data_IF_965067220280
#
_entry.id   IF_965067220280
#
_cell.length_a   1.000
_cell.length_b   1.000
_cell.length_c   1.000
_cell.angle_alpha   90.00
_cell.angle_beta   90.00
_cell.angle_gamma   90.00
#
_symmetry.space_group_name_H-M   'P 1'
#
loop_
_entity.id
_entity.type
_entity.pdbx_description
1 polymer ?
#
# COMPACT_ATOMS: atom_id res chain seq x y z
N UNK A 1 -41.95 -62.27 45.64
CA UNK A 1 -40.35 -61.65 46.41
C UNK A 1 -39.24 -61.18 45.37
N UNK A 2 -38.90 -60.27 44.81
CA UNK A 2 -37.97 -59.24 44.72
C UNK A 2 -38.18 -58.59 43.51
N UNK A 3 -38.08 -57.12 44.02
CA UNK A 3 -38.05 -56.31 43.42
C UNK A 3 -36.62 -55.71 42.81
N UNK A 4 -36.90 -55.37 41.58
CA UNK A 4 -35.95 -54.78 40.80
C UNK A 4 -36.24 -53.16 40.41
N UNK A 5 -35.74 -52.39 40.75
CA UNK A 5 -35.32 -50.52 40.31
C UNK A 5 -35.00 -50.69 39.21
N UNK A 6 -35.68 -50.23 38.47
CA UNK A 6 -35.28 -49.62 37.39
C UNK A 6 -34.61 -47.94 37.36
N UNK A 7 -33.48 -47.57 37.06
CA UNK A 7 -32.62 -46.31 37.42
C UNK A 7 -33.00 -45.74 35.98
N UNK A 8 -33.54 -45.17 35.74
CA UNK A 8 -33.24 -44.45 34.44
C UNK A 8 -32.02 -42.97 34.35
N UNK A 9 -31.27 -43.70 33.36
CA UNK A 9 -30.45 -42.12 34.06
C UNK A 9 -30.68 -41.23 32.80
N UNK A 10 -30.89 -40.21 33.08
CA UNK A 10 -30.87 -38.22 32.63
C UNK A 10 -29.74 -37.98 31.83
N UNK A 11 -29.81 -38.67 30.39
CA UNK A 11 -28.80 -37.32 29.90
C UNK A 11 -28.89 -35.68 29.84
N UNK A 12 -28.34 -35.39 30.37
CA UNK A 12 -28.81 -33.81 30.06
C UNK A 12 -28.09 -33.41 28.95
N UNK A 13 -28.75 -32.65 28.24
CA UNK A 13 -28.58 -31.91 26.51
C UNK A 13 -26.81 -31.16 26.97
N UNK A 14 -26.26 -31.81 25.87
CA UNK A 14 -24.77 -30.99 25.36
C UNK A 14 -25.32 -29.58 24.75
N UNK A 15 -24.96 -28.41 25.54
CA UNK A 15 -24.78 -27.34 25.28
C UNK A 15 -24.08 -27.01 23.76
N UNK A 16 -24.59 -27.36 22.82
CA UNK A 16 -23.99 -26.40 21.42
C UNK A 16 -23.21 -25.33 21.87
N UNK A 17 -22.33 -25.20 22.14
CA UNK A 17 -21.81 -23.44 22.07
C UNK A 17 -21.96 -23.26 20.63
N UNK A 18 -23.09 -22.16 20.07
CA UNK A 18 -22.56 -21.36 18.68
C UNK A 18 -21.38 -21.19 18.65
N UNK A 19 -20.29 -21.29 18.30
CA UNK A 19 -19.56 -20.31 17.38
C UNK A 19 -20.05 -19.05 16.72
N UNK A 20 -20.42 -17.99 17.26
CA UNK A 20 -20.16 -17.18 16.42
C UNK A 20 -19.09 -16.68 15.87
N UNK A 21 -19.47 -17.11 14.55
CA UNK A 21 -18.42 -16.42 13.45
C UNK A 21 -18.76 -14.34 13.56
N UNK A 22 -17.15 -13.57 13.85
CA UNK A 22 -17.96 -12.37 13.95
C UNK A 22 -17.95 -12.15 12.60
N UNK A 23 -19.30 -11.59 12.59
CA UNK A 23 -20.56 -11.15 11.15
C UNK A 23 -18.91 -9.35 10.69
N UNK A 24 -17.92 -9.82 9.50
CA UNK A 24 -17.52 -9.62 8.81
C UNK A 24 -18.58 -8.55 7.94
N UNK A 25 -18.61 -6.93 8.16
CA UNK A 25 -18.81 -5.85 7.14
C UNK A 25 -17.69 -5.68 5.79
N UNK A 26 -18.18 -5.86 4.67
CA UNK A 26 -17.91 -6.05 3.68
C UNK A 26 -18.07 -4.78 3.04
N UNK A 27 -16.84 -3.32 2.97
CA UNK A 27 -17.37 -2.32 2.36
C UNK A 27 -16.34 -1.92 1.28
N UNK A 28 -17.02 -1.00 0.22
CA UNK A 28 -15.89 -0.75 -1.01
C UNK A 28 -15.89 0.79 -0.29
N UNK A 29 -14.77 1.27 -0.76
CA UNK A 29 -14.10 2.36 -0.37
C UNK A 29 -13.39 3.72 -1.62
N UNK A 30 -14.22 4.37 -1.83
CA UNK A 30 -13.68 5.57 -3.31
C UNK A 30 -12.51 6.92 -2.40
N UNK A 31 -11.74 6.10 -2.86
CA UNK A 31 -10.87 7.29 -2.80
C UNK A 31 -10.66 8.36 -3.94
N UNK A 32 -11.61 9.72 -3.83
CA UNK A 32 -11.99 10.15 -4.84
C UNK A 32 -10.74 11.35 -5.00
N UNK A 33 -9.88 11.73 -6.38
CA UNK A 33 -9.36 12.96 -6.56
C UNK A 33 -9.71 13.77 -7.68
N UNK A 34 -8.78 14.70 -6.99
CA UNK A 34 -8.86 15.66 -8.49
C UNK A 34 -6.78 16.32 -8.60
N UNK A 35 -6.27 15.96 -8.86
CA UNK A 35 -4.83 16.63 -8.98
C UNK A 35 -4.74 16.61 -7.50
N UNK A 36 -3.94 17.02 -6.85
CA UNK A 36 -3.87 16.91 -5.30
C UNK A 36 -4.89 17.31 -4.36
N UNK A 37 -5.95 17.68 -5.05
CA UNK A 37 -7.61 17.76 -3.93
C UNK A 37 -8.32 16.15 -3.78
N UNK A 38 -8.38 15.96 -2.84
CA UNK A 38 -9.10 14.73 -2.23
C UNK A 38 -10.63 15.00 -1.67
N UNK A 39 -11.48 14.63 -1.71
CA UNK A 39 -13.04 14.05 -1.73
C UNK A 39 -13.08 13.49 -0.09
N UNK A 40 -13.22 14.18 0.79
CA UNK A 40 -13.99 13.63 1.88
C UNK A 40 -15.39 14.09 2.73
N UNK A 41 -16.00 12.58 2.72
CA UNK A 41 -17.41 13.13 3.49
C UNK A 41 -16.87 13.14 5.03
N UNK A 42 -18.22 13.82 6.13
CA UNK A 42 -18.06 13.66 7.68
C UNK A 42 -19.43 12.42 7.79
N UNK A 43 -18.99 12.13 8.88
CA UNK A 43 -20.13 10.96 9.79
C UNK A 43 -20.42 11.94 10.63
N UNK A 44 -21.86 12.07 10.79
CA UNK A 44 -22.72 12.22 12.22
C UNK A 44 -21.95 11.73 13.54
N UNK A 45 -22.56 12.21 14.24
CA UNK A 45 -22.08 11.78 15.46
C UNK A 45 -23.01 10.32 16.03
N UNK A 46 -24.34 10.34 15.57
CA UNK A 46 -24.94 9.07 15.85
C UNK A 46 -24.78 7.58 15.03
N UNK A 47 -23.63 7.75 13.49
CA UNK A 47 -22.83 7.13 13.51
C UNK A 47 -21.98 5.96 13.98
N UNK A 48 -21.71 4.67 13.34
CA UNK A 48 -20.23 4.39 14.12
C UNK A 48 -18.78 4.69 13.62
N UNK A 49 -18.45 5.09 14.60
CA UNK A 49 -17.00 5.92 14.65
C UNK A 49 -17.65 7.34 13.55
N UNK A 50 -18.34 8.03 14.42
CA UNK A 50 -18.96 9.30 14.03
C UNK A 50 -18.17 10.35 14.43
N UNK A 51 -18.65 11.75 13.93
CA UNK A 51 -17.77 13.00 14.40
C UNK A 51 -16.56 12.56 13.97
N UNK A 52 -15.98 11.81 12.13
CA UNK A 52 -15.09 11.60 11.91
C UNK A 52 -14.84 12.01 10.26
N UNK A 53 -14.05 12.64 9.73
CA UNK A 53 -14.03 12.62 8.12
C UNK A 53 -13.92 11.21 7.67
N UNK A 54 -14.10 10.71 6.79
CA UNK A 54 -14.09 9.41 5.89
C UNK A 54 -14.00 9.59 4.60
N UNK A 55 -13.50 8.49 3.64
CA UNK A 55 -13.55 8.42 2.47
C UNK A 55 -14.84 7.87 2.15
N UNK A 56 -15.72 8.68 0.80
CA UNK A 56 -16.79 7.93 0.21
C UNK A 56 -16.64 6.53 -0.01
N UNK A 57 -18.02 6.08 0.30
CA UNK A 57 -18.14 4.43 0.34
C UNK A 57 -19.28 3.93 1.34
N UNK A 58 -19.45 2.92 0.61
CA UNK A 58 -20.61 2.15 1.76
C UNK A 58 -20.07 0.56 1.74
N UNK A 59 -21.64 -0.55 2.30
CA UNK A 59 -21.56 -1.74 2.02
C UNK A 59 -21.58 -2.66 1.04
N UNK A 60 -20.84 -3.48 0.57
CA UNK A 60 -21.41 -3.94 -0.63
C UNK A 60 -22.32 -5.16 -0.03
N UNK A 61 -23.48 -5.01 -1.14
CA UNK A 61 -24.29 -5.56 -0.99
C UNK A 61 -24.82 -7.08 -1.49
N UNK A 62 -25.44 -7.83 -1.43
CA UNK A 62 -25.60 -9.22 -1.82
C UNK A 62 -26.01 -9.15 -3.42
N UNK A 63 -24.68 -9.98 -4.15
CA UNK A 63 -24.91 -9.91 -5.80
C UNK A 63 -24.48 -8.80 -6.72
N UNK A 64 -23.91 -7.76 -5.40
CA UNK A 64 -22.82 -7.20 -6.45
C UNK A 64 -21.19 -7.10 -5.93
N UNK A 65 -20.57 -6.88 -7.16
CA UNK A 65 -19.01 -6.69 -6.95
C UNK A 65 -18.58 -5.12 -6.08
N UNK A 66 -17.57 -5.12 -5.41
CA UNK A 66 -17.04 -4.12 -5.04
C UNK A 66 -17.21 -3.19 -5.80
N UNK A 67 -17.02 -3.26 -7.14
CA UNK A 67 -16.65 -2.22 -8.26
C UNK A 67 -18.10 -1.56 -8.56
N UNK A 68 -19.45 -2.26 -8.42
CA UNK A 68 -20.29 -2.26 -8.36
C UNK A 68 -21.42 -1.16 -7.01
N UNK A 69 -20.65 -1.64 -5.99
CA UNK A 69 -21.34 -1.01 -4.36
C UNK A 69 -20.31 0.69 -4.84
N UNK A 70 -19.40 0.23 -5.29
CA UNK A 70 -18.35 1.81 -5.55
C UNK A 70 -19.19 2.85 -6.22
N UNK A 71 -19.65 2.26 -7.10
CA UNK A 71 -19.99 3.44 -8.21
C UNK A 71 -21.54 3.55 -7.80
N UNK A 72 -21.95 2.78 -7.06
CA UNK A 72 -23.59 3.05 -6.82
C UNK A 72 -23.41 4.03 -5.30
N UNK A 73 -22.57 3.81 -4.31
CA UNK A 73 -22.10 4.80 -3.14
C UNK A 73 -22.18 6.09 -3.72
N UNK A 74 -21.03 5.94 -4.93
CA UNK A 74 -20.65 7.46 -5.06
C UNK A 74 -21.79 8.66 -5.64
N UNK A 75 -22.56 7.70 -6.78
CA UNK A 75 -23.31 8.34 -6.83
C UNK A 75 -24.47 8.62 -5.78
N UNK A 76 -24.82 8.12 -5.26
CA UNK A 76 -26.04 8.00 -3.89
C UNK A 76 -25.47 9.24 -3.25
N UNK A 77 -24.01 9.21 -2.64
CA UNK A 77 -23.60 9.84 -1.86
C UNK A 77 -23.25 11.32 -2.15
N UNK A 78 -22.70 11.73 -3.05
CA UNK A 78 -22.29 12.61 -3.80
C UNK A 78 -22.69 13.07 -5.32
N UNK A 79 -23.81 12.23 -6.07
CA UNK A 79 -24.01 12.74 -7.41
C UNK A 79 -23.21 12.81 -8.55
N UNK A 80 -21.65 12.42 -8.09
CA UNK A 80 -20.55 12.17 -8.51
C UNK A 80 -21.09 10.72 -9.85
N UNK A 81 -21.03 11.07 -11.31
CA UNK A 81 -21.42 9.72 -12.05
C UNK A 81 -19.65 9.46 -12.74
N UNK A 82 -19.60 8.28 -12.40
CA UNK A 82 -18.46 7.36 -12.59
C UNK A 82 -18.00 6.38 -13.86
N UNK A 83 -18.66 7.33 -15.01
CA UNK A 83 -19.31 6.48 -16.30
C UNK A 83 -17.63 6.18 -17.56
N UNK A 84 -17.00 6.85 -16.89
CA UNK A 84 -15.29 7.13 -17.87
C UNK A 84 -14.46 7.32 -17.10
N UNK A 85 -14.40 7.12 -15.89
CA UNK A 85 -13.23 7.03 -14.77
C UNK A 85 -12.37 5.75 -14.36
N UNK A 86 -11.39 5.49 -14.76
CA UNK A 86 -10.28 4.97 -14.48
C UNK A 86 -10.56 4.62 -12.99
N UNK A 87 -11.00 3.41 -12.60
CA UNK A 87 -11.06 3.06 -11.28
C UNK A 87 -10.13 1.91 -11.10
N UNK A 88 -9.50 2.74 -10.22
CA UNK A 88 -7.99 1.62 -9.82
C UNK A 88 -7.71 1.32 -8.25
N UNK A 89 -7.90 -0.28 -7.75
CA UNK A 89 -7.83 -0.73 -6.67
C UNK A 89 -6.33 -0.66 -6.18
N UNK A 90 -6.43 0.18 -5.15
CA UNK A 90 -5.21 0.39 -3.99
C UNK A 90 -5.43 -0.88 -3.45
N UNK A 91 -5.96 -1.38 -2.80
CA UNK A 91 -5.52 -2.78 -1.87
C UNK A 91 -7.31 -2.91 -1.19
N UNK A 92 -6.97 -4.36 -0.13
CA UNK A 92 -7.98 -4.36 0.31
C UNK A 92 -7.14 -4.69 2.07
N UNK A 93 -7.83 -4.47 2.88
CA UNK A 93 -7.68 -4.45 4.09
C UNK A 93 -8.65 -5.00 5.16
N UNK A 94 -8.57 -5.73 6.09
CA UNK A 94 -9.26 -6.24 7.25
C UNK A 94 -8.94 -4.85 8.57
N UNK A 95 -9.87 -4.53 9.03
CA UNK A 95 -9.78 -4.17 10.37
C UNK A 95 -11.17 -4.26 11.49
N UNK A 96 -10.57 -4.35 12.28
CA UNK A 96 -11.54 -5.01 14.03
C UNK A 96 -11.03 -3.86 14.98
N UNK A 97 -12.38 -3.74 15.33
CA UNK A 97 -12.75 -2.42 15.91
C UNK A 97 -13.18 -2.94 17.29
N UNK A 98 -13.41 -4.38 17.35
CA UNK A 98 -13.52 -5.09 18.51
C UNK A 98 -14.77 -5.42 18.96
N UNK A 99 -16.05 -4.11 18.62
CA UNK A 99 -17.30 -5.04 18.40
C UNK A 99 -17.74 -5.16 17.14
N UNK A 100 -17.18 -4.66 16.07
CA UNK A 100 -16.99 -5.14 14.64
C UNK A 100 -16.16 -5.19 13.52
N UNK A 101 -15.69 -6.27 12.69
CA UNK A 101 -15.44 -6.38 11.81
C UNK A 101 -15.26 -5.94 10.76
N UNK A 102 -14.58 -5.33 9.94
CA UNK A 102 -14.52 -4.98 8.35
C UNK A 102 -13.45 -5.27 7.39
N UNK A 103 -14.16 -5.69 6.28
CA UNK A 103 -13.38 -5.73 5.14
C UNK A 103 -13.43 -4.72 4.40
N UNK A 104 -12.44 -3.63 3.79
CA UNK A 104 -12.45 -2.49 2.94
C UNK A 104 -12.02 -3.05 1.59
N UNK A 105 -12.46 -2.79 0.51
CA UNK A 105 -11.91 -3.21 -0.62
C UNK A 105 -11.71 -1.44 -1.07
N UNK A 106 -10.11 -1.07 -1.20
CA UNK A 106 -10.06 0.64 -1.28
C UNK A 106 -9.75 0.72 -2.78
N UNK A 107 -10.42 1.68 -3.84
CA UNK A 107 -10.31 1.89 -4.84
C UNK A 107 -9.88 3.55 -4.85
N UNK A 108 -9.15 4.27 -5.96
CA UNK A 108 -8.44 5.57 -6.44
C UNK A 108 -9.00 5.55 -7.53
N UNK A 109 -10.03 6.61 -7.66
CA UNK A 109 -10.75 6.99 -8.64
C UNK A 109 -10.18 9.00 -9.16
N UNK A 110 -9.40 9.28 -10.09
CA UNK A 110 -9.24 10.17 -10.80
C UNK A 110 -10.60 10.90 -11.40
N UNK A 111 -10.91 11.89 -11.06
CA UNK A 111 -12.01 13.24 -11.50
C UNK A 111 -11.65 13.49 -12.72
N UNK A 112 -12.54 13.37 -13.81
CA UNK A 112 -11.80 14.51 -15.29
C UNK A 112 -12.26 16.48 -14.05
N UNK A 113 -11.40 17.39 -15.08
CA UNK A 113 -11.64 18.57 -15.13
C UNK A 113 -13.66 19.18 -14.66
N UNK A 114 -14.28 18.56 -15.48
CA UNK A 114 -15.25 18.87 -15.74
C UNK A 114 -16.19 18.26 -14.22
N UNK A 115 -15.79 17.55 -13.79
CA UNK A 115 -16.58 16.41 -12.58
C UNK A 115 -16.33 17.20 -11.33
N UNK A 116 -14.92 17.82 -11.69
CA UNK A 116 -14.43 18.40 -10.18
C UNK A 116 -14.64 19.70 -10.45
N UNK A 117 -14.76 20.72 -11.37
CA UNK A 117 -15.62 21.81 -11.36
C UNK A 117 -17.14 21.54 -11.31
N UNK A 118 -18.29 20.72 -11.36
CA UNK A 118 -19.13 20.77 -10.94
C UNK A 118 -19.29 20.42 -9.56
N UNK A 119 -18.54 19.64 -8.91
CA UNK A 119 -18.68 19.56 -7.49
C UNK A 119 -17.88 20.08 -6.46
N UNK A 120 -16.61 20.70 -6.85
CA UNK A 120 -16.14 21.29 -5.72
C UNK A 120 -16.32 22.34 -5.22
N UNK A 121 -17.44 22.63 -4.96
CA UNK A 121 -18.40 23.59 -4.31
C UNK A 121 -19.45 22.92 -3.64
N UNK A 122 -19.71 21.85 -3.62
CA UNK A 122 -20.56 20.82 -3.11
C UNK A 122 -20.56 20.53 -1.88
N UNK A 123 -21.18 21.84 -1.11
CA UNK A 123 -20.41 20.93 0.75
C UNK A 123 -21.29 20.23 1.19
N UNK A 124 -22.51 19.68 0.88
CA UNK A 124 -23.63 18.71 1.33
C UNK A 124 -23.53 17.35 0.14
N UNK A 125 -23.71 16.56 0.36
CA UNK A 125 -23.92 15.32 0.16
C UNK A 125 -25.51 15.03 -0.26
N UNK A 126 -25.86 13.91 -1.23
CA UNK A 126 -27.22 13.88 -1.43
C UNK A 126 -27.86 13.42 -0.31
N UNK A 127 -27.05 12.40 0.83
CA UNK A 127 -27.50 11.92 1.94
C UNK A 127 -27.38 12.75 3.35
N UNK A 128 -27.12 14.11 3.10
CA UNK A 128 -27.29 15.18 3.70
C UNK A 128 -26.07 15.15 4.73
N UNK A 129 -24.91 14.50 4.59
CA UNK A 129 -23.79 14.25 5.08
C UNK A 129 -22.42 16.17 4.20
N UNK A 130 -21.80 16.16 5.78
CA UNK A 130 -20.92 17.70 4.66
C UNK A 130 -19.77 16.94 3.73
N UNK A 131 -19.60 17.26 2.89
CA UNK A 131 -18.61 16.97 2.14
C UNK A 131 -17.52 18.12 1.62
N UNK A 132 -16.20 17.81 1.76
CA UNK A 132 -15.31 18.90 2.10
C UNK A 132 -14.02 18.24 0.85
N UNK A 133 -13.58 18.91 0.05
CA UNK A 133 -11.99 19.19 -0.66
C UNK A 133 -10.94 19.54 0.03
N UNK A 134 -10.13 18.63 0.26
CA UNK A 134 -8.64 18.79 1.17
C UNK A 134 -7.88 18.10 0.22
N UNK A 135 -6.73 19.23 0.75
CA UNK A 135 -5.44 19.28 -0.16
C UNK A 135 -4.54 17.60 0.51
N UNK A 136 -4.10 17.33 -0.73
CA UNK A 136 -3.32 15.79 -0.21
C UNK A 136 -2.33 16.29 0.91
N UNK A 137 -1.55 17.23 1.12
CA UNK A 137 -0.48 17.57 2.38
C UNK A 137 -1.24 17.52 3.70
N UNK A 138 -2.55 18.19 3.21
CA UNK A 138 -3.37 18.53 5.15
C UNK A 138 -3.80 16.89 5.41
N UNK A 139 -3.90 16.50 4.18
CA UNK A 139 -5.02 15.03 4.99
C UNK A 139 -3.81 14.03 5.05
N UNK A 140 -2.37 13.83 4.90
CA UNK A 140 -1.34 13.23 5.10
C UNK A 140 -0.50 14.10 5.87
N UNK A 141 -0.51 15.05 6.19
CA UNK A 141 -0.26 15.53 7.83
C UNK A 141 -1.45 15.01 9.44
N UNK A 142 -2.55 14.96 8.91
CA UNK A 142 -3.61 14.28 9.80
C UNK A 142 -4.40 15.33 10.48
N UNK A 143 -4.37 16.33 9.30
CA UNK A 143 -5.19 17.57 9.73
C UNK A 143 -6.65 17.31 9.82
N UNK A 144 -7.26 15.91 9.40
CA UNK A 144 -8.14 15.48 9.57
C UNK A 144 -8.97 13.95 9.96
N UNK A 145 -9.29 14.02 10.92
CA UNK A 145 -9.32 12.80 11.74
C UNK A 145 -10.33 11.89 11.37
N UNK A 146 -10.06 10.67 10.20
CA UNK A 146 -10.16 9.39 9.75
C UNK A 146 -10.63 8.54 10.93
N UNK A 147 -11.25 7.68 10.61
CA UNK A 147 -11.20 6.03 11.45
C UNK A 147 -10.07 5.55 11.21
N UNK A 148 -9.36 4.50 12.49
CA UNK A 148 -8.45 3.95 12.30
C UNK A 148 -7.76 2.96 11.24
N UNK A 149 -8.81 1.98 10.90
CA UNK A 149 -9.07 1.50 9.29
C UNK A 149 -8.50 1.99 8.35
N UNK A 150 -8.24 3.82 8.50
CA UNK A 150 -7.90 4.73 7.03
C UNK A 150 -6.73 5.06 6.98
N UNK A 151 -6.11 4.34 8.45
CA UNK A 151 -4.65 5.06 8.95
C UNK A 151 -3.17 3.80 7.16
N UNK A 152 -4.02 2.84 7.34
CA UNK A 152 -2.92 2.14 5.91
C UNK A 152 -3.34 3.01 4.53
N UNK A 153 -4.51 3.12 4.75
CA UNK A 153 -5.31 3.74 3.06
C UNK A 153 -4.05 5.11 3.19
N UNK A 154 -3.63 6.11 4.20
CA UNK A 154 -3.71 7.28 4.02
C UNK A 154 -1.75 7.09 3.83
N UNK A 155 -1.06 5.58 4.32
CA UNK A 155 0.03 5.43 3.75
C UNK A 155 0.49 5.13 2.39
N UNK A 156 -0.42 4.66 2.28
CA UNK A 156 -0.71 4.15 0.63
C UNK A 156 -0.87 5.17 -0.49
N UNK A 157 -0.74 6.34 -0.04
CA UNK A 157 -1.25 7.94 -0.83
C UNK A 157 0.11 8.26 -0.71
N UNK A 158 0.85 7.80 -0.08
CA UNK A 158 2.14 8.35 0.07
C UNK A 158 2.99 7.87 -1.27
N UNK A 159 2.88 6.80 -1.42
CA UNK A 159 3.63 6.13 -2.56
C UNK A 159 3.10 6.78 -3.95
N UNK A 160 4.84 7.55 -4.50
CA UNK A 160 4.74 8.13 -5.59
C UNK A 160 4.08 7.06 -7.19
N UNK A 161 3.89 7.92 -7.49
CA UNK A 161 3.30 7.19 -9.47
C UNK A 161 4.54 6.90 -10.11
N UNK A 162 5.71 7.56 -9.84
CA UNK A 162 6.88 6.77 -10.67
C UNK A 162 7.83 6.78 -10.13
N UNK A 163 8.81 5.77 -10.19
CA UNK A 163 9.87 5.34 -9.10
C UNK A 163 11.06 5.21 -10.12
N UNK A 164 12.06 6.09 -9.88
CA UNK A 164 13.39 5.92 -10.28
C UNK A 164 14.14 4.76 -9.55
N UNK A 165 14.89 4.03 -10.06
CA UNK A 165 15.78 2.79 -9.09
C UNK A 165 17.06 3.72 -9.72
N UNK A 166 17.84 3.48 -8.90
CA UNK A 166 19.02 3.69 -9.04
C UNK A 166 20.06 2.73 -9.83
N UNK A 167 20.83 3.03 -10.59
CA UNK A 167 21.77 2.65 -11.21
C UNK A 167 22.83 1.55 -10.37
N UNK A 168 23.03 0.53 -10.80
CA UNK A 168 24.39 0.07 -9.80
C UNK A 168 25.39 0.57 -10.13
N UNK A 169 26.21 0.35 -8.94
CA UNK A 169 27.99 0.98 -8.63
C UNK A 169 28.38 0.87 -10.35
N UNK A 170 28.37 -0.79 -10.74
CA UNK A 170 29.38 -1.57 -11.23
C UNK A 170 28.91 -0.41 -12.63
N UNK A 171 27.66 -0.30 -13.13
CA UNK A 171 27.60 0.96 -14.05
C UNK A 171 28.46 1.91 -14.65
N UNK A 172 29.09 2.46 -13.22
CA UNK A 172 30.29 3.44 -12.82
C UNK A 172 32.04 2.99 -13.19
N UNK A 173 31.43 1.78 -13.30
CA UNK A 173 33.18 1.16 -13.31
C UNK A 173 34.20 1.89 -14.06
N UNK A 174 34.07 2.21 -14.88
CA UNK A 174 35.01 2.91 -15.81
C UNK A 174 35.66 4.30 -15.40
N UNK A 175 34.90 4.73 -14.37
CA UNK A 175 35.18 5.71 -13.85
C UNK A 175 36.23 5.34 -12.59
N UNK A 176 37.69 6.66 -12.64
CA UNK A 176 38.65 6.88 -11.70
C UNK A 176 38.43 6.57 -10.01
N UNK A 177 36.83 7.27 -9.68
CA UNK A 177 36.02 7.24 -8.24
C UNK A 177 34.94 6.40 -9.33
N UNK A 178 34.20 5.51 -9.05
CA UNK A 178 32.55 5.38 -9.35
C UNK A 178 31.99 5.33 -8.06
N UNK A 179 31.87 5.67 -7.54
CA UNK A 179 31.29 6.51 -6.24
C UNK A 179 31.03 7.99 -6.43
N UNK A 180 31.97 8.48 -6.37
CA UNK A 180 31.66 10.16 -6.81
C UNK A 180 31.28 9.92 -8.55
N UNK A 181 31.04 9.58 -9.36
CA UNK A 181 30.24 9.50 -10.46
C UNK A 181 28.93 8.75 -10.41
N UNK A 182 28.76 7.94 -9.73
CA UNK A 182 27.44 7.74 -9.26
C UNK A 182 26.48 8.44 -8.37
N UNK A 183 27.29 9.21 -7.50
CA UNK A 183 26.91 10.61 -6.62
C UNK A 183 26.24 11.34 -7.74
N UNK A 184 27.08 11.96 -8.59
CA UNK A 184 26.92 12.95 -9.32
C UNK A 184 25.70 12.97 -10.07
N UNK A 185 25.78 11.71 -11.20
CA UNK A 185 24.81 11.24 -12.13
C UNK A 185 23.46 11.65 -11.92
N UNK A 186 22.88 10.77 -10.26
CA UNK A 186 21.81 10.84 -9.66
C UNK A 186 21.64 11.75 -8.86
N UNK A 187 22.36 13.00 -8.54
CA UNK A 187 22.05 14.06 -8.13
C UNK A 187 21.70 15.08 -9.19
N UNK A 188 22.23 15.20 -10.67
CA UNK A 188 21.89 15.92 -11.61
C UNK A 188 20.60 15.53 -12.47
N UNK A 189 20.27 14.15 -12.59
CA UNK A 189 19.37 13.26 -13.53
C UNK A 189 18.17 12.86 -12.77
N UNK A 190 18.10 12.56 -11.48
CA UNK A 190 17.12 12.47 -10.90
C UNK A 190 15.72 13.71 -10.79
N UNK A 191 14.62 13.35 -11.43
CA UNK A 191 13.92 14.36 -11.23
C UNK A 191 13.00 15.09 -10.01
N UNK A 192 12.74 16.32 -9.67
CA UNK A 192 12.38 16.80 -8.38
C UNK A 192 11.01 16.25 -7.85
N UNK A 193 11.49 16.15 -6.54
CA UNK A 193 10.18 15.30 -5.72
C UNK A 193 9.97 14.00 -6.36
N UNK A 194 10.35 13.23 -6.76
CA UNK A 194 10.24 12.02 -7.46
C UNK A 194 10.78 10.82 -6.14
N UNK A 195 9.72 9.59 -6.43
CA UNK A 195 10.18 8.53 -5.53
C UNK A 195 11.21 7.82 -6.15
N UNK A 196 12.57 7.36 -5.09
CA UNK A 196 13.52 6.76 -5.62
C UNK A 196 14.42 5.86 -4.96
N UNK A 197 13.64 4.81 -5.51
CA UNK A 197 14.48 3.26 -4.79
C UNK A 197 16.20 3.09 -4.68
N UNK A 198 16.93 3.62 -3.82
CA UNK A 198 18.20 3.67 -4.06
C UNK A 198 18.42 2.19 -3.47
N UNK A 199 18.68 1.01 -5.08
CA UNK A 199 19.37 0.16 -5.15
C UNK A 199 21.16 -0.39 -4.93
N UNK A 200 21.65 -0.07 -3.52
CA UNK A 200 23.01 -0.61 -4.15
C UNK A 200 22.74 -2.31 -3.28
N UNK A 201 24.24 -2.49 -3.57
CA UNK A 201 24.03 -4.09 -3.06
C UNK A 201 25.88 -4.28 -2.45
N UNK A 202 26.65 -2.85 -2.49
CA UNK A 202 27.70 -3.08 -1.49
C UNK A 202 27.96 -2.65 -0.30
N UNK A 203 28.89 -2.99 0.29
CA UNK A 203 29.11 -3.00 1.77
C UNK A 203 28.86 -1.30 2.16
N UNK A 204 29.43 -0.47 0.88
CA UNK A 204 29.51 0.70 1.31
C UNK A 204 28.41 1.48 1.34
N UNK A 205 27.29 0.83 0.53
CA UNK A 205 25.71 1.50 -0.33
C UNK A 205 25.05 2.32 0.99
N UNK A 206 25.16 2.29 2.49
CA UNK A 206 24.68 3.07 3.17
C UNK A 206 25.02 4.30 3.16
N UNK A 207 26.61 4.81 3.15
CA UNK A 207 26.95 5.74 3.24
C UNK A 207 26.53 6.94 1.84
N UNK A 208 26.65 5.92 0.64
CA UNK A 208 25.79 6.55 -0.43
C UNK A 208 24.77 6.99 -0.90
N UNK A 209 24.07 5.85 -0.14
CA UNK A 209 22.28 6.63 -0.04
C UNK A 209 21.99 7.52 1.35
N UNK A 210 22.90 8.12 1.86
CA UNK A 210 23.00 9.18 2.71
C UNK A 210 23.25 9.92 2.61
N UNK A 211 24.75 10.21 1.65
CA UNK A 211 25.05 11.49 0.57
C UNK A 211 24.16 12.16 0.09
N UNK A 212 23.55 10.88 -1.12
CA UNK A 212 22.18 11.04 -2.01
C UNK A 212 21.04 11.81 -1.62
N UNK A 213 20.43 11.56 0.01
CA UNK A 213 19.53 11.67 0.33
C UNK A 213 20.06 13.52 0.58
N UNK A 214 21.25 13.37 1.52
CA UNK A 214 21.90 14.74 1.78
C UNK A 214 21.59 15.71 1.01
N UNK A 215 22.26 15.49 -0.37
CA UNK A 215 22.36 16.23 -1.79
C UNK A 215 20.99 16.52 -2.40
N UNK A 216 20.35 15.46 -2.15
CA UNK A 216 18.94 15.67 -3.06
C UNK A 216 17.77 15.38 -1.85
N UNK A 217 17.64 16.52 -0.58
CA UNK A 217 16.57 16.51 0.25
C UNK A 217 15.10 16.17 -0.03
N UNK A 218 14.78 16.45 -1.96
CA UNK A 218 13.33 16.44 -2.14
C UNK A 218 12.93 15.29 -2.71
N UNK A 219 13.71 14.39 -2.87
CA UNK A 219 13.71 12.76 -2.79
C UNK A 219 12.69 12.12 -1.56
N UNK A 220 12.01 10.99 -2.26
CA UNK A 220 11.25 9.88 -1.44
C UNK A 220 12.05 9.24 -1.75
N UNK A 221 12.83 8.78 -0.72
CA UNK A 221 13.77 7.52 -0.63
C UNK A 221 12.97 6.27 -0.03
N UNK A 222 12.92 4.95 -0.72
CA UNK A 222 13.20 3.67 -0.54
C UNK A 222 14.31 3.12 -0.46
N UNK A 223 14.69 2.37 0.73
CA UNK A 223 15.76 1.53 0.70
C UNK A 223 15.73 0.63 0.97
N UNK A 224 16.69 -0.37 0.73
CA UNK A 224 16.45 -1.81 1.12
C UNK A 224 16.63 -2.13 2.47
N UNK A 225 15.76 -3.50 2.70
CA UNK A 225 15.33 -3.78 4.30
C UNK A 225 16.64 -4.53 4.36
N UNK A 226 17.79 -4.27 5.10
CA UNK A 226 19.01 -5.00 5.35
C UNK A 226 18.43 -5.28 6.91
N UNK A 227 19.14 -6.85 7.09
CA UNK A 227 19.56 -7.38 8.22
C UNK A 227 19.63 -5.74 9.36
N UNK A 228 19.05 -5.45 9.93
CA UNK A 228 19.41 -4.65 10.93
C UNK A 228 20.29 -4.96 12.09
N UNK A 229 21.57 -5.27 12.12
CA UNK A 229 22.31 -4.92 13.14
C UNK A 229 21.58 -3.90 13.90
N UNK A 230 21.32 -4.06 15.31
CA UNK A 230 20.99 -2.58 15.96
C UNK A 230 22.61 -1.75 16.10
N UNK A 231 21.88 -0.65 15.24
CA UNK A 231 23.24 0.56 15.20
C UNK A 231 23.42 0.75 16.64
N UNK A 232 24.44 0.65 17.33
CA UNK A 232 25.01 0.64 18.28
C UNK A 232 26.30 1.85 17.96
N UNK A 233 24.95 3.13 18.44
CA UNK A 233 25.41 4.33 18.08
C UNK A 233 24.76 4.91 19.64
N UNK A 234 25.58 4.60 20.30
CA UNK A 234 25.50 5.72 21.80
C UNK A 234 26.00 7.58 21.01
N UNK A 235 25.04 8.14 21.27
CA UNK A 235 25.78 9.30 20.94
C UNK A 235 25.09 10.48 20.04
N UNK A 236 24.64 10.15 18.94
CA UNK A 236 24.30 11.45 18.09
C UNK A 236 23.09 11.47 17.21
N UNK A 237 22.41 10.38 17.37
CA UNK A 237 20.94 10.39 16.43
C UNK A 237 19.76 10.88 16.69
N UNK A 238 19.72 11.36 18.02
CA UNK A 238 18.30 11.88 18.44
C UNK A 238 18.15 13.24 18.21
N UNK A 239 18.53 14.21 16.90
CA UNK A 239 18.94 15.79 16.28
C UNK A 239 18.52 15.17 14.66
N UNK A 240 19.50 14.07 14.67
CA UNK A 240 19.65 13.47 12.34
C UNK A 240 18.62 12.98 12.42
N UNK A 241 17.68 11.79 13.17
CA UNK A 241 16.62 11.27 13.10
C UNK A 241 15.38 11.31 12.75
N UNK A 242 15.06 12.70 13.15
CA UNK A 242 13.91 13.76 11.88
C UNK A 242 14.10 13.66 10.80
N UNK A 243 15.08 14.30 10.38
CA UNK A 243 14.92 14.88 8.74
C UNK A 243 15.37 14.11 8.04
N UNK A 244 16.23 12.86 8.08
CA UNK A 244 16.54 12.04 7.21
C UNK A 244 15.27 10.88 7.27
N UNK A 245 14.86 10.56 8.21
CA UNK A 245 13.93 9.86 8.31
C UNK A 245 12.07 10.30 7.86
N UNK A 246 12.26 11.21 7.70
CA UNK A 246 10.96 11.60 6.98
C UNK A 246 11.14 11.68 5.63
N UNK A 247 11.99 11.19 5.29
CA UNK A 247 12.48 11.13 3.54
C UNK A 247 12.45 10.26 3.10
N UNK A 248 12.57 8.64 4.08
CA UNK A 248 12.15 7.44 3.83
C UNK A 248 11.15 6.56 3.85
N UNK A 249 10.51 6.78 2.94
CA UNK A 249 8.60 6.44 2.79
C UNK A 249 8.68 4.94 2.42
N UNK A 250 9.39 4.04 2.68
CA UNK A 250 9.51 2.36 2.89
C UNK A 250 10.91 1.91 2.77
N UNK A 251 10.78 0.92 3.31
CA UNK A 251 11.87 -0.37 3.17
C UNK A 251 11.51 -1.53 1.99
N UNK A 252 12.20 -2.10 1.35
CA UNK A 252 12.18 -2.82 0.24
C UNK A 252 12.63 -4.33 0.75
N UNK A 253 11.86 -5.21 0.54
CA UNK A 253 11.71 -6.37 0.74
C UNK A 253 12.14 -7.31 -0.18
N UNK A 254 12.87 -8.06 -0.69
CA UNK A 254 13.15 -8.85 -1.83
C UNK A 254 11.94 -9.86 -2.22
N UNK A 255 11.62 -10.36 -3.02
CA UNK A 255 11.36 -11.64 -3.02
C UNK A 255 11.60 -12.63 -2.71
N UNK A 256 13.20 -13.38 -2.29
CA UNK A 256 13.62 -13.98 -1.77
C UNK A 256 13.60 -13.75 -0.19
N UNK A 257 13.71 -12.81 0.14
CA UNK A 257 13.27 -12.25 1.84
C UNK A 257 12.16 -12.72 2.38
N UNK A 258 10.90 -12.71 1.35
CA UNK A 258 9.57 -12.65 1.61
C UNK A 258 9.30 -14.15 1.26
N UNK A 259 9.93 -14.80 0.29
CA UNK A 259 9.57 -16.37 0.34
C UNK A 259 9.82 -17.04 1.91
N UNK A 260 10.94 -16.70 2.39
CA UNK A 260 11.66 -17.49 3.17
C UNK A 260 11.13 -17.04 4.37
N UNK A 261 10.67 -15.78 5.06
CA UNK A 261 9.72 -15.38 6.16
C UNK A 261 8.22 -16.28 5.76
N UNK A 262 7.98 -17.19 4.59
CA UNK A 262 6.38 -18.04 4.85
C UNK A 262 6.58 -19.00 4.09
N UNK A 263 8.04 -19.88 3.70
CA UNK A 263 8.55 -21.13 3.53
C UNK A 263 8.59 -21.70 4.68
N UNK A 264 9.25 -21.12 5.74
CA UNK A 264 9.72 -22.36 7.00
C UNK A 264 8.14 -22.45 7.81
N UNK A 265 8.01 -23.98 7.99
CA UNK A 265 6.63 -24.13 8.55
C UNK A 265 7.18 -24.00 10.11
N UNK A 266 7.13 -23.01 11.16
CA UNK A 266 7.32 -22.76 12.75
C UNK A 266 7.79 -22.11 12.90
N UNK A 267 8.75 -21.01 11.85
CA UNK A 267 9.63 -20.06 11.86
C UNK A 267 9.45 -18.41 12.14
N UNK A 268 7.52 -18.22 11.88
CA UNK A 268 6.91 -17.08 11.82
C UNK A 268 7.77 -15.95 12.72
N UNK A 269 8.13 -16.13 13.78
CA UNK A 269 8.44 -15.50 14.88
C UNK A 269 10.06 -14.95 15.00
N UNK A 270 10.64 -15.49 14.11
CA UNK A 270 12.62 -14.86 14.04
C UNK A 270 12.47 -14.09 13.08
N UNK A 271 11.90 -14.18 11.86
CA UNK A 271 11.91 -13.34 10.46
C UNK A 271 11.24 -12.14 10.78
N UNK A 272 10.22 -11.84 10.77
CA UNK A 272 9.36 -11.11 11.51
C UNK A 272 10.30 -10.37 11.95
N UNK A 273 10.64 -10.77 12.98
CA UNK A 273 11.15 -9.46 13.92
C UNK A 273 12.80 -9.18 13.48
N UNK A 274 13.10 -9.36 12.14
CA UNK A 274 14.43 -9.42 10.89
C UNK A 274 14.17 -7.74 10.44
N UNK A 275 12.29 -8.19 9.90
CA UNK A 275 11.53 -6.99 9.33
C UNK A 275 11.64 -5.43 9.54
N UNK A 276 11.85 -4.47 9.11
CA UNK A 276 11.52 -3.18 9.97
C UNK A 276 10.55 -2.74 10.65
N UNK A 277 10.54 -2.69 11.81
CA UNK A 277 9.33 -2.11 12.93
C UNK A 277 8.84 -0.55 12.54
N UNK A 278 9.90 0.51 11.85
CA UNK A 278 9.83 1.56 12.49
C UNK A 278 9.68 2.28 10.81
N UNK A 279 9.43 1.43 9.40
CA UNK A 279 9.41 1.99 8.21
C UNK A 279 8.42 1.07 7.78
N UNK A 280 7.21 1.21 6.48
CA UNK A 280 6.62 0.70 5.85
C UNK A 280 7.06 -0.18 4.88
N UNK A 281 6.46 -1.03 4.59
CA UNK A 281 7.52 -2.27 3.27
C UNK A 281 7.11 -2.42 1.91
N UNK A 282 7.58 -2.14 1.21
CA UNK A 282 7.33 -2.34 -0.35
C UNK A 282 8.03 -3.69 -0.54
N UNK A 283 7.47 -5.01 -1.38
CA UNK A 283 7.78 -6.19 -1.28
C UNK A 283 7.92 -6.01 -2.90
N UNK A 284 8.79 -7.24 -3.34
CA UNK A 284 8.70 -7.71 -4.69
C UNK A 284 8.15 -8.89 -5.08
N UNK A 285 7.06 -9.41 -5.86
CA UNK A 285 6.43 -10.56 -6.40
C UNK A 285 6.94 -10.36 -7.84
N UNK A 286 6.42 -11.83 -8.09
CA UNK A 286 6.58 -12.64 -9.53
C UNK A 286 5.78 -13.70 -9.67
N UNK A 287 5.09 -13.87 -9.21
CA UNK A 287 3.95 -14.78 -9.35
C UNK A 287 2.71 -14.79 -8.33
N UNK A 288 1.48 -15.61 -8.05
CA UNK A 288 0.65 -16.06 -7.17
C UNK A 288 1.03 -16.38 -5.96
N UNK A 289 2.15 -17.44 -5.75
CA UNK A 289 2.64 -17.28 -4.58
C UNK A 289 3.36 -16.31 -3.70
N UNK A 290 4.20 -15.35 -4.76
CA UNK A 290 4.69 -14.45 -3.94
C UNK A 290 3.75 -13.18 -3.23
N UNK A 291 2.63 -13.06 -4.04
CA UNK A 291 1.65 -11.85 -3.77
C UNK A 291 0.54 -12.26 -2.46
N UNK A 292 0.61 -13.92 -2.91
CA UNK A 292 -0.45 -14.69 -1.43
C UNK A 292 0.57 -14.40 -0.02
N UNK A 293 2.25 -15.10 -0.47
CA UNK A 293 2.62 -14.39 0.83
C UNK A 293 2.59 -12.91 1.12
N UNK A 294 3.14 -12.12 0.23
CA UNK A 294 2.48 -10.37 0.45
C UNK A 294 1.28 -9.99 1.26
N UNK A 295 0.28 -10.42 0.41
CA UNK A 295 -1.13 -10.58 1.11
C UNK A 295 -0.91 -10.89 3.05
N UNK A 296 -0.38 -11.82 3.01
CA UNK A 296 -0.42 -12.57 4.50
C UNK A 296 0.65 -11.45 5.78
N UNK A 297 1.71 -10.88 4.96
CA UNK A 297 2.45 -9.93 5.39
C UNK A 297 1.88 -8.60 5.62
N UNK A 298 1.35 -8.03 4.82
CA UNK A 298 0.05 -7.07 4.88
C UNK A 298 -0.92 -6.96 6.33
N UNK A 299 -1.29 -7.74 6.09
CA UNK A 299 -2.54 -8.06 7.74
C UNK A 299 -1.84 -8.49 8.40
N UNK A 300 -0.82 -9.55 8.67
CA UNK A 300 0.24 -9.63 9.87
C UNK A 300 0.69 -8.04 10.27
N UNK A 301 1.04 -7.02 9.51
CA UNK A 301 1.43 -5.84 9.87
C UNK A 301 0.47 -5.08 10.49
N UNK A 302 -0.65 -4.80 9.85
CA UNK A 302 -2.11 -4.43 10.72
C UNK A 302 -2.36 -4.94 11.54
N UNK A 303 -2.69 -6.15 12.20
CA UNK A 303 -2.71 -6.84 13.29
C UNK A 303 -1.87 -6.28 13.95
N UNK A 304 -0.92 -6.36 13.96
CA UNK A 304 0.64 -6.01 15.13
C UNK A 304 0.88 -4.51 14.98
N UNK A 305 -0.23 -3.56 14.65
CA UNK A 305 0.33 -2.29 14.61
C UNK A 305 1.60 -2.11 14.14
N UNK A 306 2.16 -2.66 13.28
CA UNK A 306 3.21 -2.26 12.43
C UNK A 306 2.56 -1.00 11.29
N UNK A 307 4.17 -0.33 10.71
CA UNK A 307 3.83 0.21 9.74
C UNK A 307 3.30 -0.61 8.22
N UNK A 308 2.59 -0.37 7.73
CA UNK A 308 1.65 -1.38 6.34
C UNK A 308 2.80 -1.68 5.31
N UNK A 309 2.77 -3.18 4.61
CA UNK A 309 2.91 -2.92 3.08
C UNK A 309 2.18 -1.93 2.36
N UNK A 310 2.94 -0.60 1.64
CA UNK A 310 2.41 -0.29 0.72
C UNK A 310 2.65 0.03 -0.28
N UNK A 311 3.48 -0.72 -1.07
CA UNK A 311 3.17 -1.59 -1.97
C UNK A 311 3.67 -3.20 -2.62
N UNK A 312 3.86 -3.09 -3.60
CA UNK A 312 4.09 -4.66 -4.09
C UNK A 312 5.07 -4.21 -5.86
N UNK A 313 6.41 -4.49 -5.72
CA UNK A 313 7.02 -4.06 -7.21
C UNK A 313 6.16 -5.58 -7.92
N UNK A 314 5.49 -5.69 -8.86
CA UNK A 314 5.31 -7.01 -9.83
C UNK A 314 5.71 -6.79 -11.04
N UNK A 315 6.89 -7.95 -11.14
CA UNK A 315 7.62 -7.76 -12.36
C UNK A 315 8.19 -9.04 -12.89
N UNK A 316 8.71 -9.36 -14.31
CA UNK A 316 8.73 -8.57 -15.25
C UNK A 316 7.62 -8.16 -16.11
N UNK A 317 6.82 -7.08 -16.17
CA UNK A 317 5.90 -6.50 -17.19
C UNK A 317 5.67 -7.04 -18.72
N UNK A 318 7.55 -6.21 -19.21
CA UNK A 318 7.72 -5.87 -20.24
C UNK A 318 9.02 -6.93 -19.90
N UNK A 319 9.86 -7.56 -20.97
CA UNK A 319 11.08 -7.71 -21.74
C UNK A 319 12.11 -6.53 -21.34
N UNK A 320 12.61 -6.90 -20.48
CA UNK A 320 14.02 -6.35 -19.65
C UNK A 320 15.53 -6.68 -20.46
N UNK A 321 16.38 -5.50 -20.55
CA UNK A 321 18.07 -5.94 -20.65
C UNK A 321 18.98 -6.14 -19.78
N UNK A 322 18.37 -6.29 -18.48
CA UNK A 322 18.66 -6.38 -17.27
C UNK A 322 18.61 -7.89 -16.66
N UNK A 323 17.69 -8.53 -17.53
CA UNK A 323 17.54 -9.53 -17.16
C UNK A 323 16.52 -10.54 -18.85
N UNK A 324 17.68 -10.37 -19.40
CA UNK A 324 16.94 -10.67 -21.11
C UNK A 324 16.37 -12.08 -20.97
N UNK A 325 17.15 -13.25 -20.14
CA UNK A 325 16.11 -14.38 -20.08
C UNK A 325 14.66 -14.92 -19.44
N UNK A 326 14.44 -13.96 -18.85
CA UNK A 326 13.10 -13.66 -18.17
C UNK A 326 12.22 -13.70 -18.94
N UNK A 327 11.33 -14.45 -18.81
CA UNK A 327 9.82 -14.10 -19.66
C UNK A 327 8.96 -13.26 -18.91
N UNK A 328 8.66 -12.38 -20.03
CA UNK A 328 7.92 -11.26 -18.80
C UNK A 328 6.16 -11.48 -19.05
N UNK A 329 5.72 -10.69 -18.08
CA UNK A 329 4.49 -11.42 -17.39
C UNK A 329 3.30 -11.25 -18.53
N UNK A 330 3.97 -9.51 -19.36
CA UNK A 330 2.44 -8.92 -20.63
C UNK A 330 1.68 -8.34 -19.04
N UNK A 331 0.99 -7.69 -19.69
CA UNK A 331 -0.02 -6.75 -19.50
C UNK A 331 -1.31 -7.53 -18.69
N UNK A 332 -1.99 -8.86 -19.45
CA UNK A 332 -3.11 -9.51 -18.98
C UNK A 332 -2.56 -10.57 -17.89
N UNK A 333 -1.52 -11.16 -17.71
CA UNK A 333 -1.14 -11.69 -16.62
C UNK A 333 -0.43 -10.92 -15.33
N UNK A 334 -0.09 -9.87 -15.62
CA UNK A 334 0.81 -8.59 -15.05
C UNK A 334 -0.92 -8.29 -14.37
N UNK A 335 -1.77 -7.85 -14.67
CA UNK A 335 -2.85 -6.82 -14.52
C UNK A 335 -4.12 -8.63 -13.08
N UNK A 336 -3.76 -9.57 -14.02
CA UNK A 336 -4.33 -11.12 -12.62
C UNK A 336 -3.32 -10.95 -11.86
N UNK A 337 -2.47 -10.83 -11.72
CA UNK A 337 -1.40 -10.77 -10.08
C UNK A 337 -1.93 -9.54 -9.50
N UNK A 338 -2.09 -8.35 -10.30
CA UNK A 338 -2.45 -6.95 -9.35
C UNK A 338 -4.15 -7.09 -8.93
N UNK A 339 -5.12 -8.19 -9.52
CA UNK A 339 -6.03 -8.02 -8.81
C UNK A 339 -5.88 -9.06 -7.67
N UNK A 340 -4.80 -9.93 -7.28
CA UNK A 340 -5.10 -10.51 -6.08
C UNK A 340 -4.07 -10.12 -5.32
N UNK A 341 -3.51 -8.86 -5.31
CA UNK A 341 -3.01 -7.79 -4.08
C UNK A 341 -3.62 -7.89 -3.37
N UNK A 342 -3.42 -7.52 -2.06
CA UNK A 342 -4.05 -6.70 -1.04
C UNK A 342 -3.64 -4.91 -0.80
N UNK A 343 -2.70 -4.65 -1.63
CA UNK A 343 -1.66 -3.51 -1.30
C UNK A 343 -1.86 -2.81 -2.46
N UNK A 344 -1.10 -1.62 -2.88
CA UNK A 344 -1.05 -1.08 -4.16
C UNK A 344 0.15 -1.65 -4.97
N UNK A 345 -0.15 -1.97 -6.18
CA UNK A 345 1.03 -2.36 -7.52
C UNK A 345 1.15 -1.64 -8.09
N UNK A 346 3.81 -1.96 -8.09
CA UNK A 346 4.33 -1.10 -9.06
C UNK A 346 4.32 -1.84 -9.93
N UNK A 347 4.20 -1.32 -11.26
CA UNK A 347 4.68 -2.44 -12.40
C UNK A 347 6.17 -2.15 -12.42
N UNK A 348 6.57 -2.58 -12.42
CA UNK A 348 8.50 -2.82 -13.41
C UNK A 348 8.83 -3.93 -14.19
N UNK A 349 10.33 -3.97 -15.14
CA UNK A 349 10.71 -4.21 -15.95
C UNK A 349 10.04 -3.83 -17.12
N UNK A 350 10.93 -3.50 -17.97
CA UNK A 350 11.04 -2.88 -19.52
C UNK A 350 9.68 -1.72 -19.46
N UNK A 351 9.49 -1.51 -18.42
CA UNK A 351 8.55 0.21 -18.55
C UNK A 351 9.19 1.62 -18.11
N UNK A 352 8.36 2.26 -18.72
CA UNK A 352 8.90 3.40 -19.09
C UNK A 352 7.75 4.79 -18.14
N UNK A 353 7.86 6.19 -17.60
CA UNK A 353 7.23 6.66 -17.05
C UNK A 353 5.92 7.03 -18.20
N UNK A 354 5.89 6.76 -19.29
CA UNK A 354 5.29 7.60 -19.93
C UNK A 354 3.75 6.40 -19.80
N UNK A 355 4.39 5.19 -19.87
CA UNK A 355 3.29 3.78 -19.39
C UNK A 355 2.51 3.71 -18.27
N UNK A 356 2.52 4.94 -17.09
CA UNK A 356 1.51 5.24 -16.47
C UNK A 356 0.35 4.93 -16.76
N UNK A 357 -0.35 5.64 -17.27
CA UNK A 357 -1.54 5.52 -17.77
C UNK A 357 -2.04 3.89 -18.16
N UNK A 358 -1.39 3.34 -18.77
CA UNK A 358 -1.40 2.01 -19.08
C UNK A 358 -1.13 0.95 -17.93
N UNK A 359 -0.27 1.47 -16.52
CA UNK A 359 -0.06 0.49 -15.60
C UNK A 359 -1.57 0.98 -15.01
N UNK A 360 -2.18 1.85 -15.14
CA UNK A 360 -3.55 2.46 -14.23
C UNK A 360 -4.55 1.59 -14.90
N UNK A 361 -4.81 1.21 -16.33
CA UNK A 361 -5.98 0.69 -17.15
C UNK A 361 -5.72 -0.80 -16.89
N UNK A 362 -4.34 -0.90 -16.44
CA UNK A 362 -4.35 -2.60 -15.77
C UNK A 362 -4.25 -3.11 -14.29
N UNK A 363 -4.54 -1.96 -13.44
CA UNK A 363 -4.88 -2.27 -12.00
C UNK A 363 -3.62 -2.02 -11.58
N UNK A 364 -2.64 -0.89 -11.82
CA UNK A 364 -1.49 -0.53 -11.10
C UNK A 364 -1.57 0.58 -10.62
N UNK A 365 -1.05 1.34 -9.62
CA UNK A 365 -0.99 2.95 -9.25
C UNK A 365 0.72 3.40 -9.56
N UNK A 366 1.68 3.10 -9.59
CA UNK A 366 2.85 3.09 -9.96
C UNK A 366 3.44 2.30 -11.18
N UNK A 367 4.69 3.60 -11.64
CA UNK A 367 5.53 2.56 -12.64
C UNK A 367 6.99 2.66 -12.28
N UNK A 368 7.78 2.20 -11.84
CA UNK A 368 9.30 1.49 -11.62
C UNK A 368 10.85 1.31 -12.59
N UNK A 369 11.57 2.15 -12.54
CA UNK A 369 12.41 1.98 -13.83
C UNK A 369 14.05 2.17 -13.65
N UNK A 370 14.90 2.04 -14.50
CA UNK A 370 16.01 2.45 -14.34
C UNK A 370 16.22 3.72 -15.76
N UNK A 371 16.68 3.23 -16.53
CA UNK A 371 16.76 3.94 -17.58
C UNK A 371 16.01 5.20 -17.93
N UNK A 372 14.93 5.22 -18.14
CA UNK A 372 13.99 6.25 -19.09
C UNK A 372 13.18 7.26 -17.61
N UNK A 373 13.87 6.65 -16.23
CA UNK A 373 13.21 7.15 -14.96
C UNK A 373 14.53 8.28 -14.29
N UNK A 374 15.96 8.32 -15.04
CA UNK A 374 16.87 8.83 -14.25
C UNK A 374 17.55 9.72 -15.88
#
# INVERSE_FOLDING_TARGET
MLNGSNQQSETKPESKTKTNKPNIVNVAVAVIHYKDQYLLGFRDATQHQGNRYEFVGGKIEANESAAQALIREVAEETDILLDNNTIVKLGRLHHDYGDKQVSLQVYKIELTVEQYEQHRHCEQGLEGQALTWVSKSNLLAGEYHLPAANKTILEWLKLPSKIAITYPLTHFGTHTDAAAAWLQHHQEKLASESGVYIRLKDANSKHLAEQLMTVRPDILAILPNDKEKPLDIEGSLTAKKTETGQRIIAKHLTHSTLMQCFNEVGSSTALTQSLSKDYPLIVSCHDIASITAANKLASMRIQNALPPVIGTFVSPVLATQTHPDDTPLGWEAWSELAELADMPVIGLGGLEPAMLNQALQYGGISVAGIRQFI
#
